data_IF_484441763986
#
_entry.id   IF_484441763986
#
_cell.length_a   1.000
_cell.length_b   1.000
_cell.length_c   1.000
_cell.angle_alpha   90.00
_cell.angle_beta   90.00
_cell.angle_gamma   90.00
#
_symmetry.space_group_name_H-M   'P 1'
#
loop_
_entity.id
_entity.type
_entity.pdbx_description
1 polymer ?
#
# COMPACT_ATOMS: atom_id res chain seq x y z
N UNK A 1 4.58 -7.54 -4.85
CA UNK A 1 3.84 -8.16 -5.28
C UNK A 1 3.99 -8.86 -6.39
N UNK A 2 3.43 -7.75 -7.85
CA UNK A 2 3.06 -7.84 -9.01
C UNK A 2 4.59 -8.17 -9.32
N UNK A 3 5.57 -7.53 -9.36
CA UNK A 3 7.11 -7.92 -9.43
C UNK A 3 7.55 -9.85 -8.92
N UNK A 4 7.01 -9.79 -7.59
CA UNK A 4 7.51 -11.16 -6.38
C UNK A 4 7.15 -11.86 -7.80
N UNK A 5 5.62 -11.96 -8.65
CA UNK A 5 4.70 -12.52 -8.95
C UNK A 5 5.56 -13.11 -10.38
N UNK A 6 6.21 -12.10 -11.02
CA UNK A 6 7.16 -12.21 -11.96
C UNK A 6 6.45 -11.57 -12.81
N UNK A 7 5.62 -10.87 -12.72
CA UNK A 7 4.55 -9.87 -13.52
C UNK A 7 5.39 -8.85 -13.98
N UNK A 8 5.05 -8.65 -15.24
CA UNK A 8 5.60 -6.95 -15.57
C UNK A 8 4.35 -6.01 -15.83
N UNK A 9 4.69 -4.71 -15.08
CA UNK A 9 3.85 -3.69 -15.13
C UNK A 9 4.17 -2.76 -16.46
N UNK A 10 2.16 -2.89 -17.45
CA UNK A 10 2.43 -2.06 -18.56
C UNK A 10 1.59 -1.11 -17.93
N UNK A 11 2.35 -0.01 -18.78
CA UNK A 11 1.95 1.69 -18.66
C UNK A 11 1.62 1.80 -20.01
N UNK A 12 0.38 2.82 -20.52
CA UNK A 12 0.53 3.55 -21.94
C UNK A 12 0.90 4.69 -22.12
N UNK A 13 1.26 5.11 -23.19
CA UNK A 13 2.37 5.66 -23.67
C UNK A 13 2.26 7.35 -22.73
N UNK A 14 2.94 8.14 -22.39
CA UNK A 14 3.17 8.90 -21.88
C UNK A 14 2.31 10.03 -22.37
N UNK A 15 1.86 10.30 -23.81
CA UNK A 15 1.35 11.09 -24.22
C UNK A 15 -0.22 10.89 -24.50
N UNK A 16 -0.69 9.97 -24.06
CA UNK A 16 -2.25 9.47 -23.31
C UNK A 16 -2.58 8.99 -22.35
N UNK A 17 -1.45 8.72 -21.62
CA UNK A 17 -1.83 8.40 -19.98
C UNK A 17 -1.82 9.59 -19.13
N UNK A 18 -2.11 10.69 -19.14
CA UNK A 18 -2.31 12.12 -18.57
C UNK A 18 -3.39 11.34 -17.49
N UNK A 19 -3.32 12.31 -16.36
CA UNK A 19 -4.05 12.31 -15.28
C UNK A 19 -4.47 13.41 -14.60
N UNK A 20 -5.58 14.05 -13.93
CA UNK A 20 -5.69 15.11 -13.43
C UNK A 20 -6.33 14.52 -11.88
N UNK A 21 -5.10 15.35 -10.94
CA UNK A 21 -5.65 14.91 -9.39
C UNK A 21 -6.88 16.42 -9.01
N UNK A 22 -7.85 15.19 -8.38
CA UNK A 22 -9.06 16.52 -7.82
C UNK A 22 -8.21 17.10 -7.03
N UNK A 23 -7.89 18.60 -6.68
CA UNK A 23 -7.97 19.60 -5.57
C UNK A 23 -8.19 18.85 -4.09
N UNK A 24 -7.89 18.43 -3.21
CA UNK A 24 -7.50 17.96 -1.93
C UNK A 24 -6.24 18.97 -0.76
N UNK A 25 -6.53 19.01 0.36
CA UNK A 25 -5.60 19.17 1.05
C UNK A 25 -4.39 18.09 1.22
N UNK A 26 -2.70 18.25 1.47
CA UNK A 26 -2.30 17.23 1.73
C UNK A 26 -2.41 16.11 2.76
N UNK A 27 -2.68 15.03 2.18
CA UNK A 27 -3.24 13.77 3.34
C UNK A 27 -2.32 13.79 4.47
N UNK A 28 -2.68 13.90 5.60
CA UNK A 28 -1.58 13.79 6.68
C UNK A 28 -1.35 12.31 6.85
N UNK A 29 -0.05 12.09 6.71
CA UNK A 29 0.23 10.44 6.18
C UNK A 29 0.78 10.23 4.91
N UNK A 30 0.66 11.18 4.25
CA UNK A 30 1.73 11.09 2.67
C UNK A 30 3.24 11.57 2.95
N UNK A 31 3.77 12.18 4.27
CA UNK A 31 5.05 12.23 4.17
C UNK A 31 5.92 11.17 4.02
N UNK A 32 7.07 11.45 3.14
CA UNK A 32 8.14 10.64 3.07
C UNK A 32 8.97 9.33 3.96
N UNK A 33 7.93 8.23 3.69
CA UNK A 33 8.21 7.13 4.78
C UNK A 33 9.66 6.53 4.90
N UNK A 34 10.08 7.38 6.57
CA UNK A 34 11.87 6.87 6.92
C UNK A 34 12.21 5.29 6.98
N UNK A 35 10.86 4.24 7.31
CA UNK A 35 10.55 2.73 7.50
C UNK A 35 10.35 2.21 5.81
N UNK A 36 10.09 2.97 4.71
CA UNK A 36 9.85 2.47 3.76
C UNK A 36 10.92 1.15 2.95
N UNK A 37 11.94 1.05 3.30
CA UNK A 37 12.56 -0.08 3.04
C UNK A 37 12.29 -1.20 3.55
N UNK A 38 12.72 -1.33 5.44
CA UNK A 38 11.56 -2.36 5.83
C UNK A 38 10.51 -3.19 5.18
N UNK A 39 9.15 -1.42 5.03
CA UNK A 39 8.25 -2.26 5.21
C UNK A 39 8.84 -3.20 3.09
N UNK A 40 9.08 -3.03 2.68
CA UNK A 40 9.60 -4.10 1.32
C UNK A 40 9.99 -5.49 1.92
N UNK A 41 10.92 -5.26 2.49
CA UNK A 41 11.26 -6.29 2.65
C UNK A 41 10.24 -7.28 3.74
N UNK A 42 9.36 -6.52 4.42
CA UNK A 42 8.07 -7.25 4.78
C UNK A 42 7.47 -7.68 3.64
N UNK A 43 7.39 -6.90 2.97
CA UNK A 43 6.15 -7.28 1.71
C UNK A 43 7.18 -8.62 0.87
N UNK A 44 8.26 -9.01 0.99
CA UNK A 44 9.00 -9.85 0.30
C UNK A 44 8.33 -11.11 1.16
N UNK A 45 8.64 -11.06 2.58
CA UNK A 45 8.28 -12.37 3.41
C UNK A 45 6.42 -12.50 3.78
N UNK A 46 5.82 -11.55 3.71
CA UNK A 46 4.49 -11.70 4.03
C UNK A 46 3.39 -11.16 2.67
N UNK A 47 3.87 -11.23 1.70
CA UNK A 47 2.81 -11.27 0.39
C UNK A 47 1.72 -11.92 -0.09
N UNK A 48 2.05 -13.57 0.62
CA UNK A 48 1.13 -15.07 0.22
C UNK A 48 0.55 -14.95 1.48
N UNK A 49 0.62 -14.60 2.94
CA UNK A 49 -0.03 -14.83 3.79
C UNK A 49 -0.99 -13.62 4.19
N UNK A 50 -0.68 -12.61 3.42
CA UNK A 50 -1.41 -11.41 4.40
C UNK A 50 -1.83 -10.37 2.90
N UNK A 51 -2.98 -10.61 2.87
CA UNK A 51 -3.77 -10.56 1.42
C UNK A 51 -5.64 -11.12 1.27
N UNK A 52 -5.67 -10.93 0.20
CA UNK A 52 -7.19 -11.79 0.08
C UNK A 52 -7.61 -13.44 0.88
N UNK A 53 -7.00 -13.42 0.87
CA UNK A 53 -6.87 -15.06 2.21
C UNK A 53 -6.81 -14.74 3.16
N UNK A 54 -6.77 -13.85 3.79
CA UNK A 54 -6.38 -13.29 5.23
C UNK A 54 -7.71 -12.69 5.56
N UNK A 55 -8.45 -11.74 4.60
CA UNK A 55 -9.08 -10.69 4.33
C UNK A 55 -10.46 -10.44 5.13
N UNK A 56 -10.60 -9.96 6.62
CA UNK A 56 -12.23 -10.01 7.34
C UNK A 56 -12.48 -8.72 7.11
N UNK A 57 -13.68 -8.74 6.83
CA UNK A 57 -14.58 -7.53 6.93
C UNK A 57 -16.16 -7.95 7.10
N UNK A 58 -16.88 -7.24 7.44
CA UNK A 58 -18.34 -7.02 7.35
C UNK A 58 -19.19 -5.93 6.58
N UNK A 59 -19.85 -6.63 5.68
CA UNK A 59 -20.80 -5.81 4.96
C UNK A 59 -21.74 -5.10 5.93
N UNK A 60 -22.16 -3.80 5.84
CA UNK A 60 -22.89 -3.34 6.73
C UNK A 60 -23.98 -2.92 5.86
N UNK A 61 -23.63 -2.08 5.10
CA UNK A 61 -24.95 -1.53 3.68
C UNK A 61 -24.76 -2.11 2.37
N UNK A 62 -25.12 -2.07 1.29
CA UNK A 62 -25.30 -2.12 -0.12
C UNK A 62 -26.12 -1.46 -0.75
N UNK A 63 -26.27 -0.36 -1.28
CA UNK A 63 -27.26 0.59 -2.02
C UNK A 63 -26.56 0.85 -3.94
N UNK A 64 -27.70 0.25 -4.42
CA UNK A 64 -27.38 0.18 -5.72
C UNK A 64 -27.64 1.90 -6.27
N UNK A 65 -27.02 2.63 -6.82
CA UNK A 65 -26.97 3.86 -7.33
C UNK A 65 -27.05 3.72 -9.59
N UNK A 66 -27.99 4.22 -9.56
CA UNK A 66 -27.66 4.73 -11.20
C UNK A 66 -26.18 4.37 -11.75
N UNK A 67 -25.05 4.95 -10.96
CA UNK A 67 -23.87 5.61 -11.72
C UNK A 67 -22.76 4.59 -10.34
N UNK A 68 -23.27 3.67 -9.29
CA UNK A 68 -22.18 3.33 -9.15
C UNK A 68 -22.85 2.18 -7.60
N UNK A 69 -22.21 1.38 -7.29
CA UNK A 69 -22.79 0.64 -5.96
C UNK A 69 -21.81 1.13 -4.87
N UNK A 70 -22.46 1.90 -3.56
CA UNK A 70 -21.92 1.86 -2.74
C UNK A 70 -21.69 0.50 -1.52
N UNK A 71 -20.79 0.36 -0.87
CA UNK A 71 -20.64 -0.70 -0.20
C UNK A 71 -20.09 -0.22 0.91
N UNK A 72 -20.99 0.20 2.18
CA UNK A 72 -20.60 0.63 3.52
C UNK A 72 -19.70 -0.92 4.18
N UNK A 73 -18.64 -0.80 4.74
CA UNK A 73 -17.82 -2.15 5.25
C UNK A 73 -17.11 -1.72 6.56
N UNK A 74 -16.84 -2.70 7.07
CA UNK A 74 -16.23 -2.94 8.58
C UNK A 74 -15.21 -3.89 8.37
N UNK A 75 -14.04 -2.88 8.41
CA UNK A 75 -12.73 -3.38 8.63
C UNK A 75 -11.97 -3.85 9.30
N UNK A 76 -12.48 -3.65 10.77
CA UNK A 76 -12.33 -3.92 12.16
C UNK A 76 -10.82 -2.74 12.22
N UNK A 77 -10.28 -2.89 13.42
CA UNK A 77 -9.32 -2.28 14.09
C UNK A 77 -7.91 -1.70 13.92
N UNK A 78 -7.29 -0.91 13.87
CA UNK A 78 -6.04 -1.70 13.22
C UNK A 78 -4.69 -2.12 14.36
N UNK A 79 -4.69 -3.32 14.05
CA UNK A 79 -3.62 -4.16 15.13
C UNK A 79 -3.13 -2.89 15.87
N UNK A 80 -2.30 -2.02 14.82
CA UNK A 80 -1.01 -1.81 15.26
C UNK A 80 -1.77 -0.62 16.03
N UNK A 81 -3.27 -0.18 16.03
CA UNK A 81 -3.49 1.04 16.68
C UNK A 81 -3.30 0.97 18.62
N UNK A 82 -2.80 0.43 18.92
CA UNK A 82 -2.81 0.26 20.60
C UNK A 82 -1.98 1.85 20.96
N UNK A 83 -2.27 2.21 22.36
CA UNK A 83 -2.05 3.42 22.71
C UNK A 83 -1.01 4.18 22.13
N UNK A 84 -1.22 5.23 21.48
CA UNK A 84 0.27 6.14 20.49
C UNK A 84 1.37 6.08 21.72
N UNK A 85 2.16 5.00 21.56
CA UNK A 85 3.42 5.24 22.31
C UNK A 85 4.43 3.94 22.11
N UNK A 86 4.28 2.62 21.52
CA UNK A 86 5.16 1.71 21.80
C UNK A 86 5.90 2.44 20.51
N UNK A 87 7.65 2.52 20.95
CA UNK A 87 8.66 2.38 19.89
C UNK A 87 9.15 1.45 18.85
N UNK A 88 8.59 2.28 17.69
CA UNK A 88 9.06 2.05 16.38
C UNK A 88 10.21 1.15 16.71
N UNK A 89 10.75 -0.49 15.97
CA UNK A 89 11.71 -0.93 15.97
C UNK A 89 12.80 0.22 14.92
N UNK A 90 14.12 0.14 15.40
CA UNK A 90 15.31 1.37 15.05
C UNK A 90 15.53 1.14 13.67
N UNK A 91 15.61 2.20 12.65
CA UNK A 91 15.41 2.09 11.18
C UNK A 91 17.11 1.49 10.80
N UNK A 92 17.01 0.33 9.90
CA UNK A 92 18.37 -0.41 10.49
C UNK A 92 19.01 -1.85 9.54
N UNK A 93 18.26 -2.17 8.99
CA UNK A 93 18.28 -3.52 8.28
C UNK A 93 18.50 -3.98 7.12
N UNK A 94 18.34 -2.82 6.01
CA UNK A 94 18.58 -2.93 4.78
C UNK A 94 19.22 -2.26 3.65
N UNK A 95 21.08 -2.06 4.85
CA UNK A 95 21.43 -1.14 3.76
C UNK A 95 21.53 -1.53 2.01
N UNK A 96 21.67 -3.14 1.66
CA UNK A 96 22.31 -3.53 0.49
C UNK A 96 21.01 -3.81 -0.41
N UNK A 97 19.43 -4.15 0.24
CA UNK A 97 18.15 -3.90 -0.60
C UNK A 97 17.74 -2.35 -0.35
N UNK A 98 18.42 -1.11 -0.12
CA UNK A 98 18.33 0.36 -0.37
C UNK A 98 18.86 0.19 -1.17
N UNK A 99 20.15 -0.41 -1.88
CA UNK A 99 20.94 0.49 -2.75
C UNK A 99 20.69 -0.39 -3.93
N UNK A 100 20.16 -2.12 -4.11
CA UNK A 100 19.61 -2.66 -5.22
C UNK A 100 17.89 -1.59 -5.28
N UNK A 101 17.45 -1.23 -4.33
CA UNK A 101 16.04 -1.20 -5.14
C UNK A 101 16.20 0.39 -5.91
N UNK A 102 16.91 1.25 -5.65
CA UNK A 102 17.55 2.44 -5.67
C UNK A 102 18.32 2.72 -7.05
N UNK A 103 18.93 1.40 -7.81
CA UNK A 103 19.32 1.20 -9.16
C UNK A 103 18.46 1.28 -9.87
N UNK A 104 18.56 2.37 -10.73
CA UNK A 104 17.27 2.51 -11.70
C UNK A 104 17.43 1.08 -13.18
N UNK A 105 16.40 1.05 -13.42
CA UNK A 105 16.64 0.24 -14.78
C UNK A 105 17.08 0.98 -15.85
N UNK A 106 18.05 -0.39 -16.64
CA UNK A 106 18.92 0.54 -17.97
C UNK A 106 17.47 0.84 -18.95
#
# INVERSE_FOLDING_TARGET
RVRLAGMKISRPPVSIGHYKMVKHKSDKGNEENPHRFDLLVRTQRMWTQDGMNSLTYTLLAKELRPLYTNLTVDIGRDPRGGPRGAPRAPPGSSSRFREEMLRKPP
#
